data_IF_097639228985
#
_entry.id   IF_097639228985
#
_cell.length_a   1.000
_cell.length_b   1.000
_cell.length_c   1.000
_cell.angle_alpha   90.00
_cell.angle_beta   90.00
_cell.angle_gamma   90.00
#
_symmetry.space_group_name_H-M   'P 1'
#
loop_
_entity.id
_entity.type
_entity.pdbx_description
1 polymer ?
#
# COMPACT_ATOMS: atom_id res chain seq x y z
N UNK A 1 -2.92 14.33 -14.35
CA UNK A 1 -1.71 14.59 -14.45
C UNK A 1 -1.14 13.28 -15.09
N UNK A 2 0.23 12.82 -15.52
CA UNK A 2 0.64 11.75 -16.09
C UNK A 2 1.82 11.53 -14.93
N UNK A 3 1.65 9.99 -14.82
CA UNK A 3 2.77 9.56 -13.87
C UNK A 3 4.00 10.06 -13.89
N UNK A 4 4.69 10.22 -12.22
CA UNK A 4 5.93 11.03 -11.96
C UNK A 4 6.90 10.07 -12.40
N UNK A 5 7.97 10.35 -12.92
CA UNK A 5 9.14 10.09 -13.39
C UNK A 5 10.27 9.91 -12.04
N UNK A 6 10.08 10.93 -11.79
CA UNK A 6 11.15 10.84 -10.42
C UNK A 6 11.05 9.92 -9.11
N UNK A 7 10.15 9.46 -9.18
CA UNK A 7 9.54 8.16 -8.28
C UNK A 7 9.38 6.91 -8.26
N UNK A 8 11.02 6.21 -8.07
CA UNK A 8 10.97 4.57 -8.43
C UNK A 8 10.50 3.61 -7.30
N UNK A 9 10.26 4.40 -6.09
CA UNK A 9 10.10 3.24 -5.22
C UNK A 9 9.09 4.13 -3.90
N UNK A 10 8.13 3.25 -3.67
CA UNK A 10 7.10 3.82 -2.68
C UNK A 10 7.03 2.99 -1.30
N UNK A 11 6.96 3.25 -0.30
CA UNK A 11 7.03 2.46 0.74
C UNK A 11 5.37 2.57 1.04
N UNK A 12 4.95 1.74 1.47
CA UNK A 12 2.92 1.81 2.18
C UNK A 12 3.12 1.69 3.40
N UNK A 13 2.37 1.57 4.04
CA UNK A 13 2.33 2.06 6.06
C UNK A 13 0.82 1.40 5.81
N UNK A 14 0.88 -0.27 6.12
CA UNK A 14 -0.34 -0.59 7.12
C UNK A 14 -0.68 -0.28 7.83
N UNK A 15 -1.95 -0.42 8.67
CA UNK A 15 -2.90 0.05 9.75
C UNK A 15 -2.35 -1.17 10.71
N UNK A 16 -1.82 -1.98 10.52
CA UNK A 16 -1.49 -2.35 11.56
C UNK A 16 -2.82 -3.10 12.70
N UNK A 17 -2.45 -3.59 13.08
CA UNK A 17 -3.78 -5.05 14.11
C UNK A 17 -4.88 -4.01 13.59
N UNK A 18 -5.90 -5.13 13.81
CA UNK A 18 -7.14 -4.72 13.49
C UNK A 18 -7.72 -4.34 14.79
N UNK A 19 -8.56 -3.31 14.93
CA UNK A 19 -9.32 -2.73 15.90
C UNK A 19 -10.72 -1.94 15.92
N UNK A 20 -11.27 -1.74 16.54
CA UNK A 20 -12.73 -1.00 16.72
C UNK A 20 -12.51 0.25 15.72
N UNK A 21 -13.73 0.24 14.48
CA UNK A 21 -13.08 1.02 13.24
C UNK A 21 -11.94 1.64 12.52
N UNK A 22 -11.34 0.37 12.51
CA UNK A 22 -9.87 0.20 11.91
C UNK A 22 -9.98 -0.89 11.63
N UNK A 23 -10.30 -1.98 10.77
CA UNK A 23 -10.28 -3.31 10.37
C UNK A 23 -9.99 -3.43 9.14
N UNK A 24 -10.72 -4.80 8.93
CA UNK A 24 -10.18 -5.04 7.12
C UNK A 24 -10.49 -4.28 5.80
N UNK A 25 -10.82 -3.02 6.32
CA UNK A 25 -11.25 -2.24 4.68
C UNK A 25 -9.56 -1.76 4.55
N UNK A 26 -8.50 -1.59 5.28
CA UNK A 26 -7.60 -0.98 5.44
C UNK A 26 -6.25 -2.43 4.76
N UNK A 27 -6.90 -3.56 4.81
CA UNK A 27 -5.75 -4.61 4.38
C UNK A 27 -6.49 -4.59 2.88
N UNK A 28 -7.92 -4.30 2.41
CA UNK A 28 -8.17 -4.55 1.23
C UNK A 28 -7.70 -3.47 0.69
N UNK A 29 -7.99 -2.36 0.71
CA UNK A 29 -7.09 -1.02 0.48
C UNK A 29 -5.83 -1.02 0.17
N UNK A 30 -4.89 -1.47 1.27
CA UNK A 30 -3.67 -1.56 1.16
C UNK A 30 -3.05 -2.98 -0.22
N UNK A 31 -3.87 -3.76 -0.18
CA UNK A 31 -3.55 -4.66 -0.98
C UNK A 31 -3.86 -3.96 -2.59
N UNK A 32 -5.14 -3.64 -2.86
CA UNK A 32 -5.36 -2.89 -3.99
C UNK A 32 -4.03 -2.24 -4.27
N UNK A 33 -3.60 -0.85 -3.15
CA UNK A 33 -2.56 -0.04 -3.55
C UNK A 33 -1.53 -0.62 -3.87
N UNK A 34 -0.86 -1.69 -3.22
CA UNK A 34 0.26 -2.58 -3.85
C UNK A 34 0.36 -3.10 -5.22
N UNK A 35 -1.26 -3.62 -5.46
CA UNK A 35 -1.54 -3.99 -6.84
C UNK A 35 -1.25 -3.12 -8.00
N UNK A 36 -2.21 -1.99 -7.89
CA UNK A 36 -1.89 -1.02 -8.80
C UNK A 36 -0.29 0.04 -9.11
N UNK A 37 0.26 0.06 -7.67
CA UNK A 37 1.31 0.44 -8.18
C UNK A 37 2.30 -0.61 -8.40
N UNK A 38 2.42 -1.98 -8.06
CA UNK A 38 3.28 -2.37 -8.98
C UNK A 38 2.65 -3.02 -10.63
N UNK A 39 1.53 -2.57 -11.12
CA UNK A 39 0.97 -2.78 -12.46
C UNK A 39 1.93 -1.57 -13.19
N UNK A 40 1.72 0.01 -12.23
CA UNK A 40 2.14 0.88 -13.00
C UNK A 40 3.79 0.67 -13.05
N UNK A 41 4.93 -0.14 -12.54
CA UNK A 41 5.89 -0.56 -12.44
C UNK A 41 7.05 0.13 -11.26
N UNK A 42 6.19 0.10 -10.34
CA UNK A 42 6.95 0.65 -9.00
C UNK A 42 7.53 -0.30 -8.21
N UNK A 43 8.33 0.33 -7.34
CA UNK A 43 8.87 -0.90 -6.77
C UNK A 43 8.22 -0.51 -5.25
N UNK A 44 7.39 -1.81 -4.77
CA UNK A 44 6.71 -1.10 -3.77
C UNK A 44 7.20 -2.16 -2.56
N UNK A 45 7.61 -1.17 -1.57
CA UNK A 45 7.80 -1.58 0.21
C UNK A 45 6.42 -1.47 0.55
N UNK A 46 5.85 -2.67 1.66
CA UNK A 46 4.97 -2.45 2.60
C UNK A 46 5.48 -2.82 3.97
N UNK A 47 5.16 -1.60 4.83
CA UNK A 47 5.25 -2.19 6.24
C UNK A 47 4.14 -2.56 6.72
N UNK A 48 3.68 -3.68 7.35
CA UNK A 48 2.39 -3.71 8.15
C UNK A 48 2.77 -5.03 9.49
N UNK A 49 2.53 -4.61 10.66
CA UNK A 49 2.40 -5.34 11.90
C UNK A 49 1.22 -6.53 12.14
N UNK A 50 0.47 -6.22 11.44
CA UNK A 50 -0.44 -7.60 11.05
C UNK A 50 -0.11 -8.51 9.90
N UNK A 51 0.35 -9.60 10.79
CA UNK A 51 0.69 -10.84 9.74
C UNK A 51 0.01 -10.90 8.88
#
# INVERSE_FOLDING_TARGET
>A
MPKRTDIHKILIIGSGPIIISQACEFDYSGAQAVKALKEEGYEVVLINSNP
#
